data_IF_213681001680
#
_entry.id   IF_213681001680
#
_cell.length_a   1.000
_cell.length_b   1.000
_cell.length_c   1.000
_cell.angle_alpha   90.00
_cell.angle_beta   90.00
_cell.angle_gamma   90.00
#
_symmetry.space_group_name_H-M   'P 1'
#
loop_
_entity.id
_entity.type
_entity.pdbx_description
1 polymer ?
#
# COMPACT_ATOMS: atom_id res chain seq x y z
N UNK A 1 -4.78 -2.82 12.90
CA UNK A 1 -5.40 -1.28 13.92
C UNK A 1 -4.54 -0.58 15.08
N UNK A 2 -4.12 -1.44 16.01
CA UNK A 2 -3.49 -0.30 17.34
C UNK A 2 -1.76 -0.19 16.54
N UNK A 3 -0.85 -0.55 15.56
CA UNK A 3 0.47 0.30 15.15
C UNK A 3 0.01 0.71 13.88
N UNK A 4 -0.98 0.45 12.83
CA UNK A 4 -1.49 1.52 12.46
C UNK A 4 -1.60 2.77 12.80
N UNK A 5 -2.36 2.85 14.19
CA UNK A 5 -2.98 4.02 14.58
C UNK A 5 -1.83 4.90 15.63
N UNK A 6 -1.00 3.71 16.00
CA UNK A 6 0.77 4.52 16.61
C UNK A 6 1.61 5.37 15.16
N UNK A 7 1.45 4.49 13.87
CA UNK A 7 2.12 5.35 12.68
C UNK A 7 1.91 6.45 12.54
N UNK A 8 0.33 6.90 12.11
CA UNK A 8 -0.74 7.88 12.04
C UNK A 8 -0.88 9.06 13.46
N UNK A 9 -0.33 8.22 14.54
CA UNK A 9 -0.82 9.39 15.62
C UNK A 9 -1.81 9.68 16.08
N UNK A 10 -2.70 8.56 15.66
CA UNK A 10 -4.44 8.87 16.43
C UNK A 10 -4.67 7.85 17.58
N UNK A 11 -5.72 7.73 18.11
CA UNK A 11 -6.18 6.89 18.42
C UNK A 11 -7.03 5.79 17.82
N UNK A 12 -7.20 4.31 17.67
CA UNK A 12 -7.56 3.39 17.06
C UNK A 12 -8.93 3.76 17.07
N UNK A 13 -9.51 4.23 18.07
CA UNK A 13 -11.07 4.86 18.06
C UNK A 13 -11.87 5.45 16.87
N UNK A 14 -10.59 6.31 16.65
CA UNK A 14 -10.90 7.48 15.01
C UNK A 14 -10.86 6.29 13.95
N UNK A 15 -11.03 5.35 13.54
CA UNK A 15 -11.58 4.54 12.84
C UNK A 15 -13.11 3.77 12.55
N UNK A 16 -13.81 4.56 13.90
CA UNK A 16 -15.04 3.96 14.30
C UNK A 16 -16.01 5.34 14.13
N UNK A 17 -15.66 6.25 13.53
CA UNK A 17 -16.60 7.37 13.83
C UNK A 17 -16.94 7.90 12.26
N UNK A 18 -17.65 7.28 11.11
CA UNK A 18 -17.93 7.56 10.12
C UNK A 18 -17.47 9.13 9.59
N UNK A 19 -16.11 9.44 10.26
CA UNK A 19 -15.78 11.26 10.04
C UNK A 19 -14.33 11.03 9.76
N UNK A 20 -13.63 11.84 8.90
CA UNK A 20 -12.22 12.66 8.97
C UNK A 20 -11.83 13.10 10.28
N UNK A 21 -10.53 12.16 10.61
CA UNK A 21 -9.90 12.66 11.83
C UNK A 21 -8.34 13.24 11.18
N UNK A 22 -8.52 14.84 10.80
CA UNK A 22 -6.71 14.79 11.15
C UNK A 22 -6.36 15.39 12.45
N UNK A 23 -4.67 14.47 12.38
CA UNK A 23 -3.98 14.46 13.51
C UNK A 23 -2.45 15.36 12.91
N UNK A 24 -1.88 15.73 14.29
CA UNK A 24 -0.32 15.83 13.71
C UNK A 24 0.30 14.59 13.86
N UNK A 25 1.28 14.55 12.29
CA UNK A 25 2.12 13.02 12.23
C UNK A 25 3.05 12.79 13.73
N UNK A 26 3.42 11.77 13.90
CA UNK A 26 4.58 11.80 14.99
C UNK A 26 6.05 11.89 14.21
N UNK A 27 6.65 12.91 15.25
CA UNK A 27 8.08 13.35 14.83
C UNK A 27 9.14 11.99 14.51
N UNK A 28 8.54 10.78 14.90
CA UNK A 28 8.93 9.52 14.89
C UNK A 28 9.07 8.89 13.87
N UNK A 29 7.89 8.96 12.96
CA UNK A 29 7.24 8.89 12.28
C UNK A 29 9.00 8.43 10.91
N UNK A 30 8.96 7.35 10.27
CA UNK A 30 9.63 7.07 9.50
C UNK A 30 9.23 7.14 8.06
N UNK A 31 8.11 7.57 7.37
CA UNK A 31 7.57 7.72 6.76
C UNK A 31 8.29 9.44 5.88
N UNK A 32 8.55 8.86 4.33
CA UNK A 32 9.13 10.14 3.86
C UNK A 32 8.50 11.18 3.61
N UNK A 33 6.74 10.70 3.65
CA UNK A 33 5.48 11.52 2.92
C UNK A 33 4.95 12.69 4.02
N UNK A 34 4.28 13.81 3.26
CA UNK A 34 4.04 15.30 4.71
C UNK A 34 2.87 14.84 4.91
N UNK A 35 1.97 14.01 4.05
CA UNK A 35 0.05 13.62 4.56
C UNK A 35 0.48 11.96 4.29
N UNK A 36 -0.01 11.27 5.11
CA UNK A 36 -0.72 9.81 5.07
C UNK A 36 -1.87 9.87 4.84
N UNK A 37 -2.90 9.03 4.78
CA UNK A 37 -4.44 8.97 4.83
C UNK A 37 -4.83 7.58 4.94
N UNK A 38 -6.01 7.01 5.81
CA UNK A 38 -6.06 5.10 6.01
C UNK A 38 -7.56 5.50 6.53
N UNK A 39 -7.94 4.86 5.90
CA UNK A 39 -9.40 4.31 6.14
C UNK A 39 -9.60 3.30 6.23
N UNK A 40 -10.24 2.81 7.96
CA UNK A 40 -10.46 1.59 8.67
C UNK A 40 -11.63 1.59 9.03
N UNK A 41 -12.88 0.60 8.95
CA UNK A 41 -13.63 0.53 9.29
C UNK A 41 -15.06 1.64 9.13
N UNK A 42 -15.23 2.42 9.71
CA UNK A 42 -15.73 3.67 8.66
C UNK A 42 -15.31 4.91 9.24
N UNK A 43 -14.36 4.76 9.78
CA UNK A 43 -13.24 6.11 9.81
C UNK A 43 -12.28 6.33 9.34
N UNK A 44 -11.60 7.61 8.62
CA UNK A 44 -10.55 8.11 8.12
C UNK A 44 -9.87 9.03 8.68
N UNK A 45 -8.55 8.65 8.76
CA UNK A 45 -7.45 9.08 9.55
C UNK A 45 -6.22 10.38 8.33
N UNK A 46 -6.22 11.48 8.51
CA UNK A 46 -5.60 12.31 7.44
C UNK A 46 -4.53 12.86 8.71
N UNK A 47 -2.60 11.89 8.79
CA UNK A 47 -1.74 12.57 9.18
C UNK A 47 -0.65 13.07 8.51
N UNK A 48 -0.66 14.69 9.54
CA UNK A 48 0.28 15.50 8.19
C UNK A 48 1.09 16.01 9.74
N UNK A 49 1.84 16.43 8.33
CA UNK A 49 3.12 17.15 9.00
C UNK A 49 3.05 18.33 9.86
N UNK A 50 3.13 18.63 10.54
CA UNK A 50 2.76 19.75 11.56
C UNK A 50 3.10 21.08 11.50
N UNK A 51 3.99 21.54 9.89
CA UNK A 51 3.64 22.63 8.94
C UNK A 51 2.80 22.94 8.67
N UNK A 52 1.55 21.45 7.81
CA UNK A 52 0.50 22.11 7.27
C UNK A 52 -0.29 21.77 8.02
N UNK A 53 -0.46 21.30 9.25
CA UNK A 53 -1.86 20.87 9.96
C UNK A 53 -2.94 21.78 10.38
N UNK A 54 -2.37 23.10 10.81
CA UNK A 54 -3.24 24.00 10.61
C UNK A 54 -4.31 23.98 9.10
N UNK A 55 -3.40 23.97 8.00
CA UNK A 55 -4.35 24.02 7.00
C UNK A 55 -5.30 22.83 6.30
N UNK A 56 -4.45 21.71 6.78
CA UNK A 56 -4.98 20.36 6.62
C UNK A 56 -6.43 20.93 7.28
N UNK A 57 -6.70 20.85 8.74
CA UNK A 57 -7.55 20.80 9.70
C UNK A 57 -8.90 21.91 9.04
N UNK A 58 -8.58 22.94 8.14
CA UNK A 58 -9.26 24.07 7.76
C UNK A 58 -9.99 23.63 6.67
N UNK A 59 -9.35 22.72 5.72
CA UNK A 59 -10.20 21.57 4.64
C UNK A 59 -11.34 21.18 4.76
N UNK A 60 -12.29 21.42 4.22
CA UNK A 60 -13.72 20.49 4.70
C UNK A 60 -13.66 19.21 3.13
N UNK A 61 -13.52 18.14 4.04
CA UNK A 61 -13.73 17.53 2.96
C UNK A 61 -14.73 16.01 3.24
N UNK A 62 -15.73 16.00 2.47
CA UNK A 62 -17.18 15.44 2.61
C UNK A 62 -17.41 14.52 0.94
N UNK A 63 -17.46 12.97 1.43
CA UNK A 63 -17.20 12.41 2.40
C UNK A 63 -15.90 12.45 2.97
N UNK A 64 -15.73 12.23 4.43
CA UNK A 64 -14.44 12.32 5.03
C UNK A 64 -13.37 11.18 3.60
N UNK A 65 -13.69 10.15 3.35
CA UNK A 65 -12.92 9.29 2.86
C UNK A 65 -12.15 9.50 1.89
N UNK A 66 -13.06 10.90 1.18
CA UNK A 66 -12.51 11.57 -0.35
C UNK A 66 -10.79 12.31 0.41
N UNK A 67 -10.64 12.33 1.27
CA UNK A 67 -8.96 12.40 1.44
C UNK A 67 -8.05 12.13 0.97
N UNK A 68 -8.21 10.78 0.12
CA UNK A 68 -7.72 10.29 -0.81
C UNK A 68 -7.39 10.72 -1.97
N UNK A 69 -8.50 11.03 -2.30
CA UNK A 69 -8.43 12.00 -3.68
C UNK A 69 -7.72 12.81 -3.85
N UNK A 70 -7.45 13.38 -5.04
CA UNK A 70 -5.93 14.27 -5.54
C UNK A 70 -6.66 14.99 -5.08
N UNK A 71 -7.85 15.33 -5.98
CA UNK A 71 -8.56 16.77 -5.80
C UNK A 71 -9.09 17.50 -4.57
N UNK A 72 -9.74 16.77 -3.85
CA UNK A 72 -9.96 16.80 -2.31
C UNK A 72 -9.02 17.57 -1.30
N UNK A 73 -7.30 17.04 -1.32
CA UNK A 73 -6.67 16.70 -0.34
C UNK A 73 -5.19 17.31 -0.96
N UNK A 74 -4.49 16.56 -1.39
CA UNK A 74 -3.47 16.46 -2.69
C UNK A 74 -3.25 17.34 -2.98
N UNK A 75 -3.45 17.97 -4.15
CA UNK A 75 -3.52 18.98 -4.71
C UNK A 75 -3.83 19.93 -4.20
N UNK A 76 -4.35 20.66 -3.29
CA UNK A 76 -4.41 21.96 -2.63
C UNK A 76 -3.52 21.46 -1.40
N UNK A 77 -3.03 20.68 -0.58
CA UNK A 77 -1.86 20.55 -0.14
C UNK A 77 -0.12 20.85 -0.90
N UNK A 78 -0.20 20.21 -2.34
CA UNK A 78 0.47 20.80 -2.83
C UNK A 78 0.59 22.65 -3.24
N UNK A 79 -0.68 23.14 -3.48
CA UNK A 79 -0.64 24.72 -3.69
C UNK A 79 -0.38 25.25 -2.51
N UNK A 80 -0.58 24.69 -1.08
CA UNK A 80 0.16 25.33 -0.22
C UNK A 80 1.35 25.35 -0.09
N UNK A 81 1.79 24.10 -0.21
CA UNK A 81 3.26 24.20 -0.02
C UNK A 81 4.25 25.20 -1.42
N UNK A 82 3.58 24.81 -2.12
CA UNK A 82 4.11 26.24 -3.40
C UNK A 82 3.79 27.37 -2.71
N UNK A 83 2.99 28.01 -1.98
CA UNK A 83 2.82 29.22 -1.20
C UNK A 83 3.64 29.28 -0.39
N UNK A 84 4.01 28.28 0.60
CA UNK A 84 5.39 28.40 1.90
C UNK A 84 6.51 28.30 0.91
N UNK A 85 6.74 28.44 -0.45
CA UNK A 85 7.95 27.58 -0.92
C UNK A 85 8.57 26.63 -1.15
N UNK A 86 7.99 25.23 -0.54
CA UNK A 86 8.08 23.98 -0.31
C UNK A 86 7.25 23.68 -1.61
N UNK A 87 8.49 22.56 -1.88
CA UNK A 87 8.33 21.93 -3.65
C UNK A 87 7.61 20.86 -2.73
N UNK A 88 6.54 20.26 -3.05
CA UNK A 88 5.69 19.15 -3.19
C UNK A 88 5.34 18.40 -3.91
N UNK A 89 4.74 17.01 -4.12
CA UNK A 89 4.16 16.65 -5.04
C UNK A 89 3.10 15.19 -4.81
N UNK A 90 2.39 15.02 -5.37
CA UNK A 90 1.24 13.76 -5.22
C UNK A 90 1.28 13.00 -5.90
N UNK A 91 1.25 11.60 -6.15
CA UNK A 91 1.13 10.61 -6.52
C UNK A 91 -0.24 10.15 -6.19
N UNK A 92 -0.80 9.67 -7.03
CA UNK A 92 -2.59 8.75 -7.14
C UNK A 92 -2.74 7.90 -6.08
N UNK A 93 -3.87 7.38 -5.59
CA UNK A 93 -3.94 6.73 -4.66
C UNK A 93 -2.95 5.70 -4.19
N UNK A 94 -2.23 5.45 -3.30
CA UNK A 94 -1.89 4.25 -2.88
C UNK A 94 -2.86 3.79 -2.07
N UNK A 95 -3.78 2.95 -2.44
CA UNK A 95 -4.21 2.10 -1.46
C UNK A 95 -4.13 0.68 -0.73
N UNK A 96 -3.74 0.91 0.70
CA UNK A 96 -3.35 -0.03 1.28
C UNK A 96 -4.69 -0.76 2.15
N UNK A 97 -4.59 -2.25 1.67
CA UNK A 97 -5.98 -2.75 2.14
C UNK A 97 -5.25 -3.48 3.51
N UNK A 98 -5.33 -3.81 4.84
CA UNK A 98 -4.79 -4.43 5.84
C UNK A 98 -6.44 -5.43 6.17
N UNK A 99 -5.82 -6.57 5.71
CA UNK A 99 -6.89 -7.54 5.79
C UNK A 99 -7.29 -8.00 7.96
N UNK A 100 -8.79 -7.88 7.69
CA UNK A 100 -8.91 -7.95 9.56
C UNK A 100 -8.57 -9.32 9.66
N UNK A 101 -8.88 -10.37 8.89
CA UNK A 101 -8.03 -11.90 9.22
C UNK A 101 -7.81 -12.22 7.50
N UNK A 102 -7.12 -13.45 7.81
CA UNK A 102 -6.92 -14.23 6.20
C UNK A 102 -7.83 -14.29 5.53
N UNK A 103 -7.71 -13.61 4.47
CA UNK A 103 -8.18 -13.73 2.94
C UNK A 103 -8.99 -15.36 3.25
N UNK A 104 -10.07 -15.67 2.75
CA UNK A 104 -10.46 -17.43 2.16
C UNK A 104 -9.22 -17.58 1.13
N UNK A 105 -9.42 -18.79 1.08
CA UNK A 105 -8.47 -19.18 -0.05
C UNK A 105 -9.47 -19.42 -1.33
N UNK A 106 -8.65 -18.88 -2.09
CA UNK A 106 -8.70 -19.31 -3.77
C UNK A 106 -8.56 -20.03 -4.95
N UNK A 107 -9.40 -20.62 -5.40
CA UNK A 107 -8.80 -22.00 -6.33
C UNK A 107 -8.32 -21.52 -7.03
N UNK A 108 -6.93 -21.83 -7.55
CA UNK A 108 -6.44 -21.30 -8.83
C UNK A 108 -6.38 -21.86 -10.07
N UNK A 109 -6.66 -21.08 -10.76
CA UNK A 109 -7.20 -21.72 -11.95
C UNK A 109 -6.62 -23.07 -12.88
N UNK A 110 -7.71 -23.84 -13.58
CA UNK A 110 -6.88 -24.86 -14.61
C UNK A 110 -5.80 -24.35 -15.49
N UNK A 111 -4.68 -25.23 -15.27
CA UNK A 111 -3.38 -25.14 -16.40
C UNK A 111 -1.96 -23.56 -15.29
N UNK A 112 -2.55 -23.35 -13.83
CA UNK A 112 -2.04 -22.56 -13.30
C UNK A 112 -1.34 -23.61 -12.07
N UNK A 113 -0.07 -23.31 -11.78
CA UNK A 113 0.78 -23.88 -10.76
C UNK A 113 0.84 -22.57 -9.43
N UNK A 114 0.68 -22.21 -8.61
CA UNK A 114 1.43 -20.94 -7.68
C UNK A 114 2.69 -21.83 -6.58
N UNK A 115 3.24 -20.84 -7.02
CA UNK A 115 4.85 -21.29 -5.79
C UNK A 115 5.63 -20.31 -5.12
N UNK A 116 6.08 -20.43 -4.20
CA UNK A 116 6.57 -19.49 -3.17
C UNK A 116 8.50 -19.46 -3.68
N UNK A 117 8.57 -18.01 -4.07
CA UNK A 117 9.60 -17.59 -4.46
C UNK A 117 10.71 -16.85 -3.44
N UNK A 118 12.23 -17.10 -3.79
CA UNK A 118 13.11 -15.57 -2.87
C UNK A 118 13.56 -15.11 -3.47
N UNK A 119 14.96 -14.51 -3.08
CA UNK A 119 15.63 -13.36 -3.84
C UNK A 119 16.18 -13.77 -5.13
N UNK A 120 16.86 -14.78 -5.10
CA UNK A 120 17.17 -15.31 -6.45
C UNK A 120 16.60 -15.53 -7.44
N UNK A 121 15.38 -16.13 -7.32
CA UNK A 121 14.40 -15.49 -8.69
C UNK A 121 13.57 -14.00 -8.27
N UNK A 122 13.87 -13.55 -7.75
CA UNK A 122 13.48 -11.27 -8.00
C UNK A 122 14.60 -11.22 -8.55
N UNK A 123 15.66 -11.27 -8.32
CA UNK A 123 17.22 -10.58 -8.86
C UNK A 123 17.28 -11.48 -10.46
N UNK A 124 16.27 -12.12 -10.64
CA UNK A 124 16.25 -12.68 -12.30
C UNK A 124 15.24 -11.99 -13.42
N UNK A 125 14.12 -11.43 -12.15
CA UNK A 125 12.84 -11.44 -13.12
C UNK A 125 12.91 -9.05 -12.59
N UNK A 126 13.38 -8.65 -11.56
CA UNK A 126 13.31 -7.43 -11.06
C UNK A 126 13.87 -6.31 -12.27
N UNK A 127 14.84 -6.73 -13.34
CA UNK A 127 15.25 -5.82 -14.45
C UNK A 127 14.52 -6.24 -15.42
N UNK A 128 13.32 -7.48 -15.74
CA UNK A 128 12.06 -7.44 -16.63
C UNK A 128 10.90 -6.09 -16.58
N UNK A 129 10.83 -5.67 -15.38
CA UNK A 129 9.96 -4.56 -14.89
C UNK A 129 8.06 -5.16 -15.43
N UNK A 130 8.42 -6.64 -15.65
CA UNK A 130 6.86 -7.21 -15.48
C UNK A 130 5.79 -7.49 -14.01
N UNK A 131 6.30 -7.31 -12.92
CA UNK A 131 5.93 -7.16 -11.75
C UNK A 131 6.73 -5.86 -10.76
N UNK A 132 6.90 -5.06 -11.74
CA UNK A 132 7.12 -3.72 -10.43
C UNK A 132 6.23 -3.64 -9.26
N UNK A 133 4.97 -4.26 -9.20
CA UNK A 133 4.64 -3.46 -7.94
C UNK A 133 4.53 -4.41 -6.79
N UNK A 134 5.28 -6.06 -7.47
CA UNK A 134 5.34 -7.29 -6.21
C UNK A 134 7.01 -7.19 -6.19
N UNK A 135 7.91 -6.63 -6.74
CA UNK A 135 9.08 -6.69 -7.23
C UNK A 135 9.97 -5.51 -6.77
N UNK A 136 8.99 -4.63 -6.78
CA UNK A 136 9.48 -2.98 -6.94
C UNK A 136 10.28 -2.87 -7.79
N UNK A 137 10.83 -1.64 -7.73
CA UNK A 137 12.09 -0.43 -9.03
C UNK A 137 13.17 -0.92 -8.88
N UNK A 138 13.99 -1.50 -10.11
CA UNK A 138 15.38 -1.55 -9.85
C UNK A 138 16.04 0.21 -9.52
N UNK A 139 17.56 -0.29 -8.83
CA UNK A 139 17.93 0.17 -7.97
C UNK A 139 17.13 1.46 -6.30
N UNK A 140 15.89 0.64 -6.42
CA UNK A 140 15.23 1.19 -5.12
C UNK A 140 15.76 0.39 -4.06
N UNK A 141 16.76 1.49 -3.16
CA UNK A 141 17.00 1.03 -1.69
C UNK A 141 16.13 0.61 -0.83
N UNK A 142 15.36 1.28 -0.69
CA UNK A 142 14.28 0.78 0.41
C UNK A 142 13.61 -1.23 -0.15
N UNK A 143 13.00 -0.90 -1.19
CA UNK A 143 12.64 -2.38 -2.21
C UNK A 143 13.99 -3.46 -1.92
N UNK A 144 14.90 -2.89 -2.11
CA UNK A 144 16.16 -3.85 -1.52
C UNK A 144 16.10 -4.75 -0.46
N UNK A 145 16.05 -3.67 0.48
CA UNK A 145 16.20 -3.61 2.04
C UNK A 145 15.41 -4.77 2.28
N UNK A 146 14.06 -4.00 1.66
CA UNK A 146 12.15 -4.17 2.49
C UNK A 146 11.78 -5.54 1.75
N UNK A 147 12.05 -5.80 1.10
CA UNK A 147 11.47 -7.36 0.22
C UNK A 147 12.09 -8.31 0.80
N UNK A 148 10.80 -9.55 0.89
CA UNK A 148 11.30 -10.52 1.74
C UNK A 148 10.93 -11.93 1.03
N UNK A 149 9.88 -11.89 0.10
CA UNK A 149 9.26 -13.27 -0.86
C UNK A 149 8.26 -13.21 -1.67
N UNK A 150 7.90 -13.72 -2.04
CA UNK A 150 6.58 -13.35 -3.16
C UNK A 150 6.13 -15.12 -3.43
N UNK A 151 4.60 -15.10 -3.51
CA UNK A 151 3.88 -16.31 -4.69
C UNK A 151 3.88 -16.04 -6.08
N UNK A 152 3.94 -16.34 -6.53
CA UNK A 152 3.94 -16.71 -8.15
C UNK A 152 3.12 -17.73 -8.57
N UNK A 153 2.24 -17.14 -9.44
CA UNK A 153 1.25 -18.29 -10.46
C UNK A 153 1.94 -18.24 -11.40
N UNK A 154 2.27 -19.56 -12.11
CA UNK A 154 2.91 -19.60 -13.49
C UNK A 154 1.90 -20.57 -14.34
N UNK A 155 2.09 -20.01 -15.64
CA UNK A 155 1.73 -21.15 -16.62
C UNK A 155 2.15 -22.27 -16.90
N UNK A 156 1.43 -22.99 -17.60
CA UNK A 156 1.40 -24.40 -18.63
C UNK A 156 2.76 -24.43 -19.05
N UNK A 157 3.77 -23.41 -19.59
CA UNK A 157 4.80 -23.49 -20.11
C UNK A 157 6.13 -22.48 -19.08
N UNK A 158 5.68 -22.64 -18.01
CA UNK A 158 6.74 -22.39 -16.48
C UNK A 158 6.56 -20.42 -16.90
N UNK A 159 5.91 -19.73 -17.27
CA UNK A 159 5.61 -18.68 -17.95
C UNK A 159 5.20 -17.80 -16.07
N UNK A 160 5.64 -16.32 -16.01
CA UNK A 160 5.50 -16.26 -14.95
C UNK A 160 4.14 -15.23 -15.21
N UNK A 161 2.29 -16.24 -14.75
CA UNK A 161 1.25 -15.55 -14.83
C UNK A 161 0.82 -13.88 -14.04
N UNK A 162 1.18 -14.10 -12.48
CA UNK A 162 0.87 -13.31 -11.64
C UNK A 162 1.39 -13.00 -10.39
N UNK A 163 1.28 -12.60 -9.75
CA UNK A 163 3.03 -12.21 -8.38
C UNK A 163 2.27 -11.60 -7.43
N UNK A 164 1.90 -12.17 -5.78
CA UNK A 164 1.97 -11.63 -5.10
C UNK A 164 3.45 -11.21 -3.84
N UNK A 165 4.12 -10.07 -4.05
CA UNK A 165 5.50 -10.39 -3.19
C UNK A 165 5.03 -9.16 -1.80
N UNK A 166 5.86 -9.98 -0.86
CA UNK A 166 5.95 -8.85 0.47
C UNK A 166 7.12 -8.16 0.76
N UNK A 167 6.76 -6.81 1.40
CA UNK A 167 7.82 -5.94 1.51
C UNK A 167 7.11 -5.76 3.33
N UNK A 168 8.41 -5.71 3.75
CA UNK A 168 8.18 -5.23 5.71
C UNK A 168 8.59 -4.07 5.15
N UNK A 169 6.96 -2.94 5.68
CA UNK A 169 6.77 -1.85 5.75
C UNK A 169 6.95 -1.09 7.51
N UNK A 170 7.46 -2.51 8.16
CA UNK A 170 8.04 -1.53 9.41
C UNK A 170 6.84 -1.72 10.42
N UNK A 171 7.47 -1.79 11.87
CA UNK A 171 6.02 -1.75 12.98
C UNK A 171 5.12 -2.87 12.86
N UNK A 172 5.49 -4.52 12.00
CA UNK A 172 4.91 -5.21 12.45
C UNK A 172 3.96 -5.72 10.92
N UNK A 173 4.03 -4.68 10.20
CA UNK A 173 3.49 -4.56 9.07
C UNK A 173 4.12 -5.17 7.54
N UNK A 174 3.19 -6.09 7.02
CA UNK A 174 3.48 -6.67 6.20
C UNK A 174 3.03 -6.05 4.73
N UNK A 175 4.19 -5.19 3.77
CA UNK A 175 2.58 -4.27 2.65
C UNK A 175 3.05 -5.94 1.55
N UNK A 176 1.76 -6.32 0.63
CA UNK A 176 1.61 -7.15 -0.58
C UNK A 176 1.54 -6.46 -1.78
N UNK A 177 2.69 -6.19 -2.59
CA UNK A 177 2.23 -5.76 -3.86
C UNK A 177 2.00 -6.71 -4.71
N UNK A 178 1.22 -6.56 -5.50
CA UNK A 178 0.14 -7.57 -6.49
C UNK A 178 0.45 -7.18 -7.74
N UNK A 179 0.74 -7.80 -8.88
CA UNK A 179 0.33 -7.65 -9.65
C UNK A 179 0.38 -8.81 -11.03
N UNK A 180 -0.76 -8.81 -12.06
CA UNK A 180 -0.82 -9.83 -12.87
C UNK A 180 -0.07 -9.29 -14.36
N UNK A 181 0.51 -10.83 -15.20
CA UNK A 181 0.92 -10.28 -16.19
C UNK A 181 -0.36 -10.03 -17.34
N UNK A 182 -0.49 -9.24 -18.34
CA UNK A 182 -1.12 -8.84 -19.42
C UNK A 182 -2.35 -9.92 -19.71
N UNK A 183 -1.60 -10.81 -20.08
CA UNK A 183 -2.65 -11.92 -21.24
C UNK A 183 -3.38 -12.68 -19.93
N UNK A 184 -3.25 -12.62 -18.94
CA UNK A 184 -3.74 -13.41 -17.71
C UNK A 184 -4.50 -12.15 -16.71
N UNK A 185 -4.94 -11.42 -16.96
CA UNK A 185 -5.74 -10.49 -16.24
C UNK A 185 -7.24 -10.97 -16.62
N UNK A 186 -7.95 -10.91 -15.47
CA UNK A 186 -9.74 -11.14 -15.52
C UNK A 186 -9.95 -12.37 -14.96
N UNK A 187 -9.10 -13.48 -14.79
CA UNK A 187 -9.32 -14.62 -14.66
C UNK A 187 -9.24 -14.61 -13.03
N UNK A 188 -8.92 -13.91 -12.47
CA UNK A 188 -8.65 -14.58 -11.16
C UNK A 188 -7.63 -14.91 -9.95
N UNK A 189 -5.94 -14.73 -10.80
CA UNK A 189 -5.28 -15.13 -10.77
C UNK A 189 -4.53 -14.25 -9.15
N UNK A 190 -4.99 -12.75 -9.31
CA UNK A 190 -4.53 -11.81 -8.39
C UNK A 190 -4.59 -12.24 -6.98
N UNK A 191 -6.08 -12.54 -6.78
CA UNK A 191 -6.95 -13.17 -5.28
C UNK A 191 -6.44 -14.47 -5.09
N UNK A 192 -5.90 -15.52 -5.96
CA UNK A 192 -5.77 -16.58 -5.47
C UNK A 192 -3.92 -16.51 -4.78
N UNK A 193 -2.86 -15.69 -5.47
CA UNK A 193 -1.69 -15.44 -4.86
C UNK A 193 -1.51 -14.28 -3.69
N UNK A 194 -2.68 -13.44 -3.75
CA UNK A 194 -2.55 -12.41 -2.63
C UNK A 194 -3.18 -13.72 -1.58
N UNK A 195 -4.44 -14.51 -1.76
CA UNK A 195 -4.37 -15.11 -0.25
C UNK A 195 -3.58 -15.96 -0.16
N UNK A 196 -2.97 -16.58 -1.03
CA UNK A 196 -1.75 -17.44 -0.62
C UNK A 196 -0.95 -16.77 0.27
N UNK A 197 -0.14 -15.73 -0.69
CA UNK A 197 0.87 -14.86 0.06
C UNK A 197 0.03 -14.45 1.90
N UNK A 198 -0.61 -13.91 2.08
CA UNK A 198 -1.35 -13.84 2.86
C UNK A 198 -1.25 -14.78 4.23
N UNK A 199 -1.89 -15.50 3.44
CA UNK A 199 -1.84 -17.19 4.69
C UNK A 199 -0.37 -17.70 4.91
N UNK A 200 0.57 -17.56 4.30
CA UNK A 200 2.12 -17.57 4.74
C UNK A 200 2.85 -16.63 5.54
N UNK A 201 1.50 -15.32 5.54
CA UNK A 201 2.60 -14.22 6.56
C UNK A 201 1.58 -13.97 8.00
N UNK A 202 0.59 -14.79 8.11
CA UNK A 202 -0.16 -14.44 9.00
C UNK A 202 -0.16 -15.77 9.95
#
# INVERSE_FOLDING_TARGET
>A
MRQLAETLGCDPAAFETDMLTVVERPAASREPFIALVATLGTGTVLSVDARFFDFARSQTIEPHFRAFHSAAFAQPLVEEGKARGIALAWRGPNLAFIPASAPPEFVLPDGFEARSVGREWRAQYLESRLFENGLGEPGNTYVEQFWRSAIVAFGADGEPAALAGTYDDGEGLLEIGVEVARPFRGIGLANAVVARQAAGIL
#
